data_IF_870738848389
#
_entry.id   IF_870738848389
#
_cell.length_a   1.000
_cell.length_b   1.000
_cell.length_c   1.000
_cell.angle_alpha   90.00
_cell.angle_beta   90.00
_cell.angle_gamma   90.00
#
_symmetry.space_group_name_H-M   'P 1'
#
loop_
_entity.id
_entity.type
_entity.pdbx_description
1 polymer ?
#
# COMPACT_ATOMS: atom_id res chain seq x y z
N UNK A 1 7.15 4.51 -15.92
CA UNK A 1 8.16 5.05 -15.70
C UNK A 1 8.37 3.69 -14.12
N UNK A 2 9.38 2.81 -14.15
CA UNK A 2 9.64 2.00 -13.03
C UNK A 2 10.77 2.49 -12.21
N UNK A 3 11.13 2.50 -10.98
CA UNK A 3 12.12 3.09 -10.02
C UNK A 3 12.79 1.61 -10.15
N UNK A 4 13.86 1.93 -9.93
CA UNK A 4 14.71 0.39 -9.76
C UNK A 4 15.56 0.48 -8.15
N UNK A 5 15.96 1.16 -7.64
CA UNK A 5 16.49 1.29 -6.36
C UNK A 5 16.60 3.22 -6.18
N UNK A 6 16.72 3.41 -4.85
CA UNK A 6 17.44 4.95 -4.09
C UNK A 6 19.01 4.87 -4.47
N UNK A 7 19.58 5.89 -4.23
CA UNK A 7 21.07 5.97 -3.83
C UNK A 7 21.34 6.21 -2.57
N UNK A 8 20.20 6.39 -1.44
CA UNK A 8 20.75 6.49 -0.26
C UNK A 8 21.10 5.11 0.57
N UNK A 9 22.58 4.79 1.22
CA UNK A 9 22.55 3.77 1.78
C UNK A 9 22.20 3.63 3.13
N UNK A 10 21.22 2.27 3.32
CA UNK A 10 20.80 1.60 4.74
C UNK A 10 22.08 0.71 5.51
N UNK A 11 22.08 1.22 6.82
CA UNK A 11 23.06 0.73 7.58
C UNK A 11 22.09 -0.60 8.44
N UNK A 12 21.21 -0.62 8.45
CA UNK A 12 20.94 -1.95 9.53
C UNK A 12 19.85 -2.61 7.90
N UNK A 13 19.62 -4.18 8.33
CA UNK A 13 18.42 -4.76 7.58
C UNK A 13 16.90 -4.72 7.87
N UNK A 14 16.82 -4.57 6.69
CA UNK A 14 15.28 -4.17 6.78
C UNK A 14 14.36 -5.08 6.86
N UNK A 15 14.19 -6.13 8.01
CA UNK A 15 13.44 -6.87 8.38
C UNK A 15 11.73 -6.69 8.88
N UNK A 16 11.42 -5.68 8.82
CA UNK A 16 9.86 -5.03 8.75
C UNK A 16 9.99 -4.71 7.71
N UNK A 17 10.88 -4.30 6.75
CA UNK A 17 9.95 -4.38 5.32
C UNK A 17 9.89 -5.47 4.89
N UNK A 18 10.99 -6.02 4.97
CA UNK A 18 10.70 -7.98 4.44
C UNK A 18 9.17 -8.29 5.01
N UNK A 19 9.37 -8.74 6.11
CA UNK A 19 7.63 -8.78 6.57
C UNK A 19 6.98 -8.53 6.21
N UNK A 20 6.41 -7.48 5.80
CA UNK A 20 5.34 -6.79 5.28
C UNK A 20 5.33 -7.13 4.35
N UNK A 21 6.00 -7.19 3.24
CA UNK A 21 6.24 -7.76 1.53
C UNK A 21 5.97 -8.55 1.55
N UNK A 22 6.72 -9.96 2.36
CA UNK A 22 6.41 -11.46 2.64
C UNK A 22 4.66 -11.67 3.16
N UNK A 23 4.31 -11.03 3.90
CA UNK A 23 2.93 -11.29 4.57
C UNK A 23 1.89 -11.07 3.41
N UNK A 24 2.38 -9.48 2.72
CA UNK A 24 1.34 -8.99 1.36
C UNK A 24 1.39 -10.35 0.19
N UNK A 25 2.48 -10.60 -0.07
CA UNK A 25 2.62 -11.79 -1.23
C UNK A 25 2.04 -13.33 -0.45
N UNK A 26 1.95 -13.76 0.90
CA UNK A 26 1.45 -14.44 1.50
C UNK A 26 -0.05 -14.88 0.99
N UNK A 27 -0.98 -13.56 1.68
CA UNK A 27 -2.28 -13.01 1.90
C UNK A 27 -2.45 -13.26 -0.09
N UNK A 28 -1.64 -12.34 -0.80
CA UNK A 28 -2.37 -11.93 -2.51
C UNK A 28 -2.08 -14.19 -3.14
N UNK A 29 -1.12 -14.83 -2.68
CA UNK A 29 -1.15 -16.26 -2.89
C UNK A 29 -2.40 -16.65 -2.66
N UNK A 30 -2.97 -16.82 -1.45
CA UNK A 30 -4.01 -17.08 -1.04
C UNK A 30 -5.34 -16.18 -1.46
N UNK A 31 -5.58 -15.60 -2.30
CA UNK A 31 -6.03 -14.21 -2.76
C UNK A 31 -6.23 -15.22 -4.17
N UNK A 32 -5.73 -15.56 -4.82
CA UNK A 32 -5.32 -16.02 -6.15
C UNK A 32 -5.77 -18.30 -5.91
N UNK A 33 -5.48 -18.70 -4.80
CA UNK A 33 -6.01 -19.70 -4.58
C UNK A 33 -7.62 -19.71 -4.33
N UNK A 34 -8.58 -19.44 -4.00
CA UNK A 34 -9.73 -19.14 -3.59
C UNK A 34 -10.76 -19.39 -4.61
N UNK A 35 -10.49 -19.00 -5.61
CA UNK A 35 -10.92 -18.87 -7.19
C UNK A 35 -12.57 -18.34 -6.96
N UNK A 36 -13.46 -19.02 -7.20
CA UNK A 36 -15.10 -18.75 -6.55
C UNK A 36 -15.15 -18.00 -5.48
N UNK A 37 -14.52 -18.29 -4.65
CA UNK A 37 -14.55 -17.78 -3.13
C UNK A 37 -13.78 -16.42 -2.88
N UNK A 38 -13.32 -15.96 -3.61
CA UNK A 38 -12.61 -14.45 -3.87
C UNK A 38 -13.47 -13.51 -3.19
N UNK A 39 -14.92 -12.97 -3.82
CA UNK A 39 -15.18 -12.14 -3.69
C UNK A 39 -15.78 -12.23 -2.14
N UNK A 40 -16.23 -13.63 -1.40
CA UNK A 40 -16.67 -13.99 -0.12
C UNK A 40 -15.66 -13.38 0.72
N UNK A 41 -14.30 -13.82 0.00
CA UNK A 41 -13.05 -13.02 1.46
C UNK A 41 -12.72 -12.08 0.81
N UNK A 42 -13.15 -11.17 -0.09
CA UNK A 42 -12.75 -9.76 -0.18
C UNK A 42 -13.86 -9.41 0.39
N UNK A 43 -15.05 -9.42 0.84
CA UNK A 43 -15.64 -8.87 1.74
C UNK A 43 -16.04 -8.88 2.70
N UNK A 44 -15.05 -9.82 2.98
CA UNK A 44 -15.25 -10.44 5.26
C UNK A 44 -14.14 -9.85 5.49
N UNK A 45 -12.91 -9.39 4.85
CA UNK A 45 -11.25 -8.99 5.32
C UNK A 45 -11.21 -7.75 5.08
N UNK A 46 -11.87 -7.24 3.61
CA UNK A 46 -11.50 -5.86 3.30
C UNK A 46 -12.08 -4.57 3.99
N UNK A 47 -11.94 -3.31 3.90
CA UNK A 47 -12.85 -2.70 4.68
C UNK A 47 -13.59 -1.70 3.85
N UNK A 48 -15.22 -1.88 4.36
CA UNK A 48 -16.50 -1.82 4.13
C UNK A 48 -16.44 -0.39 4.33
N UNK A 49 -16.81 0.73 3.84
CA UNK A 49 -16.89 2.16 4.25
C UNK A 49 -18.43 2.01 5.13
N UNK A 50 -19.52 1.78 4.30
CA UNK A 50 -20.72 1.56 4.94
C UNK A 50 -21.19 0.87 6.34
N UNK A 51 -20.03 -0.20 6.56
CA UNK A 51 -19.94 -1.56 7.49
C UNK A 51 -19.51 -1.22 8.64
N UNK A 52 -18.46 0.30 8.50
CA UNK A 52 -17.92 0.59 9.47
C UNK A 52 -18.62 1.91 9.92
N UNK A 53 -19.31 2.49 9.12
CA UNK A 53 -20.55 3.94 9.34
C UNK A 53 -21.43 3.55 9.84
N UNK A 54 -21.75 1.88 9.69
CA UNK A 54 -23.30 1.48 10.30
C UNK A 54 -24.17 1.64 9.53
N UNK A 55 -23.90 2.29 8.35
CA UNK A 55 -24.63 2.49 7.38
C UNK A 55 -25.32 1.35 6.17
N UNK A 56 -25.26 0.05 6.51
CA UNK A 56 -25.41 -0.98 5.76
C UNK A 56 -25.17 -2.32 6.26
N UNK A 57 -25.09 -3.25 6.43
CA UNK A 57 -25.81 -4.62 7.80
C UNK A 57 -24.02 -5.15 7.03
N UNK A 58 -23.38 -5.89 7.81
CA UNK A 58 -22.63 -6.79 8.19
C UNK A 58 -22.45 -7.61 7.51
N UNK A 59 -21.41 -8.63 6.75
CA UNK A 59 -21.68 -9.65 5.44
C UNK A 59 -21.34 -10.71 7.12
N UNK A 60 -22.34 -11.96 6.60
CA UNK A 60 -23.33 -13.16 6.88
C UNK A 60 -21.42 -13.65 7.31
N UNK A 61 -21.31 -14.04 8.02
CA UNK A 61 -19.90 -15.11 8.50
C UNK A 61 -18.56 -14.14 9.23
N UNK A 62 -19.10 -12.90 9.44
CA UNK A 62 -17.97 -12.27 10.12
C UNK A 62 -17.90 -12.29 10.94
N UNK A 63 -16.40 -12.87 11.58
CA UNK A 63 -16.01 -13.58 12.70
C UNK A 63 -15.24 -13.01 13.67
N UNK A 64 -14.72 -11.60 12.78
CA UNK A 64 -13.64 -10.56 13.71
C UNK A 64 -14.35 -9.09 13.84
N UNK A 65 -14.30 -8.30 14.87
CA UNK A 65 -14.70 -7.23 15.18
C UNK A 65 -14.89 -6.29 13.57
N UNK A 66 -15.70 -5.30 13.08
CA UNK A 66 -15.94 -5.02 11.92
C UNK A 66 -14.32 -3.92 11.23
N UNK A 67 -13.74 -3.22 12.71
CA UNK A 67 -12.82 -2.76 12.65
C UNK A 67 -11.41 -3.01 12.44
N UNK A 68 -11.26 -4.71 12.73
CA UNK A 68 -10.20 -5.60 12.12
C UNK A 68 -10.02 -5.14 10.85
N UNK A 69 -11.32 -4.81 9.69
CA UNK A 69 -11.19 -5.50 8.43
C UNK A 69 -10.04 -4.32 8.12
N UNK A 70 -9.73 -2.84 8.95
CA UNK A 70 -8.95 -1.57 8.66
C UNK A 70 -7.43 -2.36 8.90
N UNK A 71 -6.90 -3.71 9.55
CA UNK A 71 -6.03 -4.20 9.59
C UNK A 71 -5.88 -4.62 8.52
N UNK A 72 -6.86 -5.72 8.34
CA UNK A 72 -6.88 -7.01 7.35
C UNK A 72 -6.87 -6.24 5.76
N UNK A 73 -7.24 -5.44 5.51
CA UNK A 73 -7.74 -5.16 4.23
C UNK A 73 -6.23 -4.66 4.03
N UNK A 74 -5.26 -4.14 4.38
CA UNK A 74 -4.05 -3.61 4.86
C UNK A 74 -3.13 -4.54 3.45
N UNK A 75 -3.47 -5.92 3.76
CA UNK A 75 -2.50 -6.93 3.19
C UNK A 75 -3.23 -7.69 1.90
N UNK A 76 -4.50 -7.23 1.10
CA UNK A 76 -5.16 -8.09 0.81
C UNK A 76 -5.00 -6.81 -0.89
N UNK A 77 -5.03 -7.73 -2.19
CA UNK A 77 -4.41 -6.82 -3.52
C UNK A 77 -5.23 -6.98 -4.29
N UNK A 78 -6.54 -6.12 -4.73
CA UNK A 78 -7.42 -6.54 -5.97
C UNK A 78 -6.48 -7.14 -7.39
N UNK A 79 -4.99 -7.50 -7.47
CA UNK A 79 -4.81 -7.63 -9.11
C UNK A 79 -3.43 -7.81 -9.06
N UNK A 80 -2.56 -8.01 -9.61
CA UNK A 80 -0.78 -8.05 -9.84
C UNK A 80 -0.02 -7.04 -9.75
N UNK A 81 -0.95 -5.96 -10.71
CA UNK A 81 -0.33 -4.45 -10.84
C UNK A 81 -0.54 -3.75 -9.58
N UNK A 82 -1.61 -3.67 -9.07
CA UNK A 82 -1.68 -3.54 -7.58
C UNK A 82 -0.43 -4.24 -6.65
N UNK A 83 -0.33 -5.62 -6.24
CA UNK A 83 0.53 -5.63 -5.37
C UNK A 83 1.90 -5.24 -5.60
N UNK A 84 2.46 -5.59 -7.02
CA UNK A 84 3.52 -5.31 -7.49
C UNK A 84 4.21 -3.92 -7.70
N UNK A 85 3.46 -3.32 -7.53
CA UNK A 85 3.15 -1.53 -8.07
C UNK A 85 3.60 -1.01 -6.22
N UNK A 86 2.60 -1.50 -5.50
CA UNK A 86 2.61 -0.97 -4.39
C UNK A 86 4.10 -2.00 -3.28
N UNK A 87 4.38 -3.13 -3.54
CA UNK A 87 5.66 -3.97 -3.11
C UNK A 87 6.85 -3.22 -3.63
N UNK A 88 6.97 -3.06 -4.81
CA UNK A 88 7.87 -2.38 -5.66
C UNK A 88 8.13 -0.67 -4.78
N UNK A 89 7.59 0.00 -4.61
CA UNK A 89 7.63 1.31 -4.01
C UNK A 89 7.89 1.12 -2.38
N UNK A 90 7.41 -0.10 -1.97
CA UNK A 90 7.62 -0.04 -0.31
C UNK A 90 8.83 -0.45 -0.22
N UNK A 91 9.46 -1.24 -0.73
CA UNK A 91 11.02 -2.33 -0.94
C UNK A 91 11.94 -1.05 -1.37
N UNK A 92 11.52 -0.29 -1.99
CA UNK A 92 12.89 1.08 -2.78
C UNK A 92 12.99 2.01 -1.52
N UNK A 93 11.59 2.26 -0.74
CA UNK A 93 11.62 3.01 -0.01
C UNK A 93 11.02 3.06 1.35
N UNK A 94 11.06 1.50 1.73
CA UNK A 94 10.34 1.33 3.56
C UNK A 94 11.76 1.51 3.69
N UNK A 95 12.67 0.42 3.21
CA UNK A 95 14.02 0.08 3.89
C UNK A 95 14.91 1.48 4.47
N UNK A 96 14.96 2.48 4.09
CA UNK A 96 15.46 4.01 3.97
C UNK A 96 14.96 4.21 5.96
N UNK A 97 13.72 4.42 5.77
CA UNK A 97 12.54 4.26 7.13
C UNK A 97 12.53 3.70 8.08
N UNK A 98 12.77 2.48 7.79
CA UNK A 98 13.41 0.99 9.03
C UNK A 98 14.63 1.40 9.59
N UNK A 99 15.12 2.18 8.58
CA UNK A 99 16.94 2.42 9.35
C UNK A 99 16.65 3.40 9.98
N UNK A 100 15.84 4.75 9.61
CA UNK A 100 15.64 6.17 10.04
C UNK A 100 15.48 5.69 11.89
N UNK A 101 14.01 4.77 11.58
CA UNK A 101 13.21 5.25 12.77
C UNK A 101 13.35 3.99 13.73
N UNK A 102 14.42 2.75 13.05
CA UNK A 102 14.06 1.33 13.34
C UNK A 102 12.62 0.55 13.82
N UNK A 103 12.82 -0.85 13.73
CA UNK A 103 11.97 -1.50 13.52
C UNK A 103 10.55 -1.06 14.07
N UNK A 104 10.61 -1.65 15.43
CA UNK A 104 9.49 -1.06 16.07
C UNK A 104 8.47 -0.16 15.56
N UNK A 105 9.29 1.16 16.10
CA UNK A 105 8.56 2.79 15.70
C UNK A 105 8.13 2.53 13.81
N UNK A 106 9.08 1.48 12.92
CA UNK A 106 8.45 1.66 11.99
C UNK A 106 7.29 0.86 11.19
N UNK A 107 7.07 -0.05 11.91
CA UNK A 107 5.71 -1.17 12.25
C UNK A 107 5.05 -0.35 12.87
N UNK A 108 5.04 0.48 13.83
CA UNK A 108 3.87 1.49 14.33
C UNK A 108 3.83 2.45 13.60
N UNK A 109 4.44 3.13 13.12
CA UNK A 109 4.01 3.89 11.89
C UNK A 109 3.36 3.22 10.50
N UNK A 110 3.63 2.60 9.86
CA UNK A 110 3.22 2.11 8.94
C UNK A 110 1.73 1.47 9.02
N UNK A 111 1.58 1.25 10.33
CA UNK A 111 -0.20 0.82 10.98
C UNK A 111 -0.79 1.62 11.00
N UNK A 112 -0.13 3.18 11.96
CA UNK A 112 -0.89 4.12 12.16
C UNK A 112 -1.39 4.84 10.42
N UNK A 113 -0.75 4.82 9.47
CA UNK A 113 -1.05 5.37 8.25
C UNK A 113 -1.72 4.73 7.76
N UNK A 114 -1.82 3.53 8.01
CA UNK A 114 -2.88 2.28 7.07
C UNK A 114 -3.81 2.92 8.16
N UNK A 115 -4.19 2.82 9.12
CA UNK A 115 -5.58 3.17 9.72
C UNK A 115 -6.03 4.63 9.32
N UNK A 116 -5.18 5.76 9.16
CA UNK A 116 -5.76 7.07 9.24
C UNK A 116 -6.33 6.93 7.46
N UNK A 117 -5.52 6.14 6.19
CA UNK A 117 -6.01 6.11 5.04
C UNK A 117 -7.13 5.61 5.19
N UNK A 118 -7.62 4.42 5.57
CA UNK A 118 -8.67 3.55 6.35
C UNK A 118 -10.27 4.83 6.73
N UNK A 119 -9.76 5.10 7.49
CA UNK A 119 -10.37 6.77 8.35
C UNK A 119 -10.43 7.70 7.17
N UNK A 120 -9.74 7.94 6.43
CA UNK A 120 -9.96 9.04 5.46
C UNK A 120 -10.89 8.46 4.40
N UNK A 121 -10.63 7.38 3.77
CA UNK A 121 -11.53 6.55 3.04
C UNK A 121 -12.97 7.02 3.56
N UNK A 122 -12.85 6.27 4.49
CA UNK A 122 -14.55 6.06 5.35
C UNK A 122 -15.12 7.24 4.83
N UNK A 123 -14.36 8.57 5.52
CA UNK A 123 -14.77 10.08 5.95
C UNK A 123 -15.64 10.66 4.62
N UNK A 124 -14.65 10.58 3.57
CA UNK A 124 -14.56 10.89 1.91
C UNK A 124 -15.94 10.32 1.30
N UNK A 125 -16.06 8.82 1.55
CA UNK A 125 -17.57 7.81 0.69
C UNK A 125 -18.14 7.06 2.01
N UNK A 126 -19.14 7.13 3.46
CA UNK A 126 -19.32 6.74 4.18
C UNK A 126 -20.24 5.70 3.95
N UNK A 127 -20.93 6.05 2.77
CA UNK A 127 -22.33 5.23 2.38
C UNK A 127 -21.28 4.42 1.07
N UNK A 128 -20.16 3.90 1.04
CA UNK A 128 -19.67 2.94 0.20
C UNK A 128 -20.29 1.56 0.40
N UNK A 129 -20.63 0.51 -0.60
CA UNK A 129 -20.32 -0.75 -0.34
C UNK A 129 -19.13 -1.34 -0.75
N UNK A 130 -18.15 -0.60 -1.39
CA UNK A 130 -17.06 -1.23 -2.35
C UNK A 130 -16.10 -1.54 -1.24
N UNK A 131 -15.61 -2.54 -1.52
CA UNK A 131 -14.23 -3.13 -0.47
C UNK A 131 -13.50 -2.49 -0.71
N UNK A 132 -12.79 -1.45 -0.28
CA UNK A 132 -11.52 -1.01 -0.09
C UNK A 132 -10.63 -1.94 0.66
N UNK A 133 -9.58 -1.74 -0.65
CA UNK A 133 -8.73 -3.18 0.26
C UNK A 133 -7.31 -2.60 -0.57
N UNK A 134 -5.77 -2.91 0.03
CA UNK A 134 -4.20 -2.20 -0.25
C UNK A 134 -3.25 -2.00 0.73
N UNK A 135 -2.34 -1.99 0.40
CA UNK A 135 -1.24 -1.46 1.41
C UNK A 135 -0.88 -0.18 0.96
N UNK A 136 -1.43 0.62 0.07
CA UNK A 136 -1.23 1.60 -0.66
C UNK A 136 -1.04 3.09 0.10
N UNK A 137 -2.22 2.91 1.21
CA UNK A 137 -2.32 3.89 2.31
C UNK A 137 -1.55 3.98 3.05
N UNK A 138 -0.74 3.07 3.89
CA UNK A 138 0.07 3.03 4.70
C UNK A 138 1.32 2.65 3.67
N UNK A 139 1.47 2.72 2.91
CA UNK A 139 2.72 3.14 1.74
C UNK A 139 2.91 4.50 1.78
N UNK A 140 1.52 5.04 1.30
CA UNK A 140 1.57 6.46 1.14
C UNK A 140 2.04 7.31 2.00
N UNK A 141 1.84 7.20 3.55
CA UNK A 141 2.74 7.57 4.91
C UNK A 141 3.87 7.29 4.39
N UNK A 142 4.46 6.41 4.45
CA UNK A 142 6.06 5.92 4.12
C UNK A 142 6.89 6.81 3.05
N UNK A 143 6.19 6.74 2.27
CA UNK A 143 6.86 7.88 1.38
C UNK A 143 6.40 9.07 1.55
N UNK A 144 5.48 9.80 2.18
CA UNK A 144 5.43 10.99 2.55
C UNK A 144 6.61 11.13 3.75
N UNK A 145 7.01 9.87 4.53
CA UNK A 145 7.80 10.79 5.53
C UNK A 145 9.35 10.87 4.70
N UNK A 146 9.30 9.65 3.95
CA UNK A 146 10.87 9.47 2.91
C UNK A 146 10.48 10.87 2.55
N UNK A 147 9.95 12.00 1.26
CA UNK A 147 10.27 12.97 0.64
C UNK A 147 10.63 14.10 1.55
N UNK A 148 9.99 13.88 3.23
CA UNK A 148 10.94 14.87 4.30
C UNK A 148 12.07 14.75 4.91
N UNK A 149 12.16 13.52 5.06
CA UNK A 149 13.74 12.55 5.35
C UNK A 149 14.87 13.03 4.53
N UNK A 150 14.15 12.67 3.06
CA UNK A 150 15.25 12.87 2.03
C UNK A 150 14.77 13.48 0.96
N UNK A 151 14.79 15.02 1.10
CA UNK A 151 13.91 15.50 -0.28
C UNK A 151 15.04 15.92 -1.32
N UNK A 152 16.23 15.99 -1.14
CA UNK A 152 17.07 15.99 -2.28
C UNK A 152 17.05 14.43 -3.28
N UNK A 153 16.74 13.30 -2.74
CA UNK A 153 17.40 12.19 -3.06
C UNK A 153 16.57 11.98 -4.57
N UNK A 154 17.48 11.03 -4.81
CA UNK A 154 17.76 10.61 -6.17
C UNK A 154 17.16 9.18 -6.77
N UNK A 155 16.34 8.86 -7.46
CA UNK A 155 16.33 7.39 -7.64
C UNK A 155 16.62 6.97 -8.99
N UNK A 156 17.11 6.25 -9.17
CA UNK A 156 18.02 5.45 -10.25
C UNK A 156 15.81 5.05 -11.13
N UNK A 157 15.68 5.11 -12.08
CA UNK A 157 14.05 4.78 -12.67
C UNK A 157 14.56 4.79 -14.38
N UNK A 158 14.11 3.27 -14.67
CA UNK A 158 13.99 2.95 -15.85
C UNK A 158 12.55 3.62 -16.47
N UNK A 159 12.90 4.51 -17.84
CA UNK A 159 11.94 5.31 -18.17
C UNK A 159 11.96 4.58 -20.07
N UNK A 160 10.61 4.03 -20.13
CA UNK A 160 10.36 4.04 -21.88
C UNK A 160 10.33 4.70 -22.38
N UNK A 161 11.09 5.24 -23.35
CA UNK A 161 10.96 6.78 -24.13
C UNK A 161 10.13 5.85 -25.72
N UNK A 162 9.48 5.80 -26.10
CA UNK A 162 8.63 5.11 -26.95
C UNK A 162 9.50 3.63 -27.34
N UNK A 163 10.43 2.98 -28.27
CA UNK A 163 10.78 1.90 -28.44
C UNK A 163 12.29 1.67 -27.72
N UNK A 164 12.53 2.88 -27.04
CA UNK A 164 13.96 2.64 -26.15
C UNK A 164 13.74 2.55 -24.45
N UNK A 165 14.61 1.73 -23.93
CA UNK A 165 14.62 1.61 -22.61
C UNK A 165 16.25 2.24 -21.89
N UNK A 166 15.85 3.60 -20.89
CA UNK A 166 16.45 3.94 -20.59
C UNK A 166 16.69 3.87 -19.20
N UNK A 167 17.72 4.28 -18.31
CA UNK A 167 17.87 4.50 -16.82
C UNK A 167 18.42 5.95 -16.88
N UNK A 168 17.36 6.84 -15.90
CA UNK A 168 17.68 8.11 -15.73
C UNK A 168 17.49 8.38 -14.28
N UNK A 169 18.75 9.12 -13.23
CA UNK A 169 18.28 10.12 -12.20
C UNK A 169 17.04 10.43 -12.19
N UNK A 170 16.06 10.32 -11.46
CA UNK A 170 14.85 11.37 -10.71
C UNK A 170 14.69 11.78 -9.03
N UNK A 171 14.79 12.97 -9.33
CA UNK A 171 14.14 13.43 -7.50
C UNK A 171 13.34 12.80 -6.93
N UNK A 172 13.56 11.87 -6.18
CA UNK A 172 12.37 11.38 -5.52
C UNK A 172 10.95 12.25 -5.54
N UNK A 173 10.73 13.06 -4.82
CA UNK A 173 9.85 13.87 -5.43
C UNK A 173 8.98 13.24 -6.87
N UNK A 174 9.27 13.24 -7.62
CA UNK A 174 8.53 13.27 -9.05
C UNK A 174 8.42 11.81 -9.11
N UNK A 175 9.20 10.86 -8.75
CA UNK A 175 8.70 9.65 -9.08
C UNK A 175 7.86 8.57 -7.60
N UNK A 176 7.32 9.15 -6.46
CA UNK A 176 6.69 9.04 -5.59
C UNK A 176 5.52 9.94 -6.06
N UNK A 177 5.87 10.68 -6.47
CA UNK A 177 4.46 11.72 -6.96
C UNK A 177 3.65 11.29 -8.19
N UNK A 178 4.51 10.71 -8.80
CA UNK A 178 3.93 9.99 -10.03
C UNK A 178 2.91 8.67 -9.74
N UNK A 179 3.39 7.91 -8.69
CA UNK A 179 2.94 6.55 -8.07
C UNK A 179 1.25 7.04 -7.19
N UNK A 180 1.83 8.28 -6.46
CA UNK A 180 0.70 8.65 -5.54
C UNK A 180 -0.52 9.03 -6.76
N UNK A 181 -0.55 9.95 -7.55
CA UNK A 181 -0.75 10.43 -8.86
C UNK A 181 -2.14 8.86 -9.63
N UNK A 182 -1.00 8.05 -9.79
CA UNK A 182 -1.81 6.63 -10.59
C UNK A 182 -2.56 5.92 -9.37
N UNK A 183 -1.67 6.31 -8.14
CA UNK A 183 -2.97 5.43 -6.66
C UNK A 183 -4.22 6.18 -6.73
N UNK A 184 -3.95 7.17 -6.59
CA UNK A 184 -5.29 8.69 -6.78
C UNK A 184 -6.21 8.29 -7.99
N UNK A 185 -5.77 7.88 -9.11
CA UNK A 185 -6.66 7.39 -10.00
C UNK A 185 -7.34 6.08 -10.75
N UNK A 186 -6.62 5.24 -9.70
CA UNK A 186 -6.93 3.39 -9.46
C UNK A 186 -8.10 3.30 -8.44
N UNK A 187 -8.25 4.50 -7.35
CA UNK A 187 -8.93 4.76 -6.40
C UNK A 187 -10.26 5.18 -6.77
N UNK A 188 -9.95 6.45 -7.56
CA UNK A 188 -11.36 6.89 -8.24
C UNK A 188 -12.12 5.95 -9.08
N UNK A 189 -11.23 5.25 -9.70
CA UNK A 189 -11.87 4.20 -10.82
C UNK A 189 -12.53 3.29 -10.82
N UNK A 190 -12.00 3.21 -9.04
CA UNK A 190 -12.71 1.78 -8.88
C UNK A 190 -14.16 1.72 -7.73
N UNK A 191 -14.38 3.14 -7.23
CA UNK A 191 -15.43 3.71 -7.08
C UNK A 191 -16.51 3.34 -7.92
#
# INVERSE_FOLDING_TARGET
MIPLRDINPTRTFPFVTILIIVANAAVFLYELSLGRRLDAFINLYGTVPCEISSLCPLPRGLTLPVFATIFTSMFMHGGWLHILGNMLYFWIFGNNIEDRFGHLKFLIIYLLWGVLAAFTQIFVDPASSVPAIGASGAIAGVLGAYLIMFPRAQVDSLLTIGIFLTTVRLPAIFVIGFWIVLQFFSGFLSL
#
